data_IF_628694278385
#
_entry.id   IF_628694278385
#
_cell.length_a   1.000
_cell.length_b   1.000
_cell.length_c   1.000
_cell.angle_alpha   90.00
_cell.angle_beta   90.00
_cell.angle_gamma   90.00
#
_symmetry.space_group_name_H-M   'P 1'
#
loop_
_entity.id
_entity.type
_entity.pdbx_description
1 polymer ?
#
# COMPACT_ATOMS: atom_id res chain seq x y z
N UNK A 1 17.00 2.79 15.44
CA UNK A 1 17.38 2.40 14.68
C UNK A 1 18.05 0.88 14.48
N UNK A 2 17.64 -0.05 14.04
CA UNK A 2 18.44 -0.96 13.66
C UNK A 2 19.44 -0.80 12.11
N UNK A 3 20.80 -0.80 12.25
CA UNK A 3 21.39 -0.31 10.75
C UNK A 3 21.08 -1.15 10.42
N UNK A 4 21.28 -2.97 10.28
CA UNK A 4 21.20 -3.76 9.90
C UNK A 4 19.80 -4.09 8.72
N UNK A 5 18.87 -3.34 9.41
CA UNK A 5 17.60 -3.88 9.07
C UNK A 5 17.48 -2.62 7.64
N UNK A 6 17.93 -1.13 8.11
CA UNK A 6 18.11 -0.34 7.37
C UNK A 6 19.17 -0.57 6.00
N UNK A 7 20.00 -1.18 6.09
CA UNK A 7 20.83 -2.03 4.96
C UNK A 7 20.25 -2.80 3.98
N UNK A 8 19.23 -3.42 4.49
CA UNK A 8 18.45 -4.63 3.79
C UNK A 8 16.97 -3.91 3.01
N UNK A 9 16.53 -3.07 3.59
CA UNK A 9 16.06 -2.31 2.95
C UNK A 9 16.53 -1.30 1.93
N UNK A 10 17.63 -1.01 2.33
CA UNK A 10 18.24 -0.06 1.35
C UNK A 10 18.82 -0.52 -0.16
N UNK A 11 19.22 -2.03 0.12
CA UNK A 11 19.59 -2.60 -0.82
C UNK A 11 18.68 -3.22 -1.63
N UNK A 12 16.96 -3.31 -1.47
CA UNK A 12 16.23 -3.29 -2.32
C UNK A 12 16.60 -2.57 -3.76
N UNK A 13 16.70 -3.61 -4.43
CA UNK A 13 16.41 -2.85 -6.35
C UNK A 13 14.62 -2.59 -6.38
N UNK A 14 14.36 -1.20 -6.25
CA UNK A 14 12.86 -0.63 -6.37
C UNK A 14 12.70 -0.32 -7.90
N UNK A 15 14.04 -0.14 -8.91
CA UNK A 15 13.80 0.52 -10.30
C UNK A 15 12.44 0.11 -11.14
N UNK A 16 12.37 -1.63 -10.83
CA UNK A 16 11.38 -1.72 -11.90
C UNK A 16 9.83 -1.40 -11.53
N UNK A 17 9.79 -1.63 -9.79
CA UNK A 17 8.63 -1.22 -9.56
C UNK A 17 7.99 0.34 -10.46
N UNK A 18 9.07 1.53 -9.96
CA UNK A 18 8.83 2.80 -10.62
C UNK A 18 8.71 2.69 -12.12
N UNK A 19 9.60 2.07 -12.66
CA UNK A 19 9.41 2.28 -14.14
C UNK A 19 7.52 1.11 -14.51
N UNK A 20 7.41 0.36 -14.24
CA UNK A 20 5.61 0.33 -14.27
C UNK A 20 4.82 1.12 -13.56
N UNK A 21 4.93 1.93 -12.42
CA UNK A 21 4.49 3.28 -11.81
C UNK A 21 4.01 4.17 -12.64
N UNK A 22 5.26 4.45 -13.53
CA UNK A 22 5.61 5.73 -14.39
C UNK A 22 4.91 5.49 -15.87
N UNK A 23 4.79 4.30 -16.19
CA UNK A 23 4.20 3.65 -17.47
C UNK A 23 2.84 4.34 -17.79
N UNK A 24 2.40 5.13 -18.81
CA UNK A 24 0.73 5.82 -18.80
C UNK A 24 0.23 5.40 -19.03
N UNK A 25 0.15 3.38 -20.03
CA UNK A 25 -0.90 3.07 -20.26
C UNK A 25 -1.20 1.62 -19.43
N UNK A 26 -0.12 1.14 -18.76
CA UNK A 26 -0.38 -0.21 -17.77
C UNK A 26 0.40 -0.23 -16.56
N UNK A 27 0.18 1.58 -16.01
CA UNK A 27 1.12 1.57 -14.74
C UNK A 27 0.21 2.89 -14.45
N UNK A 28 0.22 4.05 -12.99
CA UNK A 28 -0.26 4.92 -12.73
C UNK A 28 -0.16 6.29 -13.31
N UNK A 29 0.90 6.67 -14.53
CA UNK A 29 1.15 7.49 -15.10
C UNK A 29 2.55 8.62 -14.36
N UNK A 30 2.76 8.01 -13.11
CA UNK A 30 3.56 8.93 -12.48
C UNK A 30 4.90 9.56 -12.63
N UNK A 31 4.78 10.73 -12.69
CA UNK A 31 6.10 11.38 -12.64
C UNK A 31 7.76 10.90 -12.08
N UNK A 32 8.99 11.07 -12.61
CA UNK A 32 9.88 10.52 -11.62
C UNK A 32 10.15 10.95 -10.48
N UNK A 33 10.13 12.55 -10.16
CA UNK A 33 9.93 12.75 -8.85
C UNK A 33 9.18 12.39 -8.01
N UNK A 34 8.00 12.00 -8.27
CA UNK A 34 7.05 11.06 -7.83
C UNK A 34 7.16 9.77 -7.33
N UNK A 35 7.57 9.24 -7.97
CA UNK A 35 7.91 7.89 -7.97
C UNK A 35 9.40 7.56 -6.78
N UNK A 36 9.96 8.71 -7.24
CA UNK A 36 11.49 8.62 -6.18
C UNK A 36 11.13 8.93 -4.56
N UNK A 37 9.97 10.31 -4.60
CA UNK A 37 9.74 10.60 -3.48
C UNK A 37 8.49 9.51 -2.73
N UNK A 38 7.88 8.52 -3.53
CA UNK A 38 7.44 7.46 -3.11
C UNK A 38 7.88 6.25 -2.64
N UNK A 39 9.03 6.22 -3.63
CA UNK A 39 9.86 4.88 -3.03
C UNK A 39 10.66 5.30 -1.54
N UNK A 40 11.03 6.48 -1.11
CA UNK A 40 11.65 6.94 0.26
C UNK A 40 10.77 6.47 0.95
N UNK A 41 9.38 6.97 0.56
CA UNK A 41 8.17 7.10 1.70
C UNK A 41 7.98 5.62 2.17
N UNK A 42 7.87 4.54 0.47
CA UNK A 42 7.58 3.07 0.70
C UNK A 42 8.51 2.33 1.69
N UNK A 43 10.42 2.91 1.76
CA UNK A 43 11.65 2.29 2.56
C UNK A 43 10.99 2.18 4.04
N UNK A 44 10.71 3.45 4.09
CA UNK A 44 9.80 3.99 5.41
C UNK A 44 8.92 2.96 5.89
N UNK A 45 8.10 2.60 4.96
CA UNK A 45 6.77 1.77 5.46
C UNK A 45 7.29 0.50 5.51
N UNK A 46 8.13 -0.12 4.86
CA UNK A 46 8.91 -1.31 5.37
C UNK A 46 9.64 -1.42 6.54
N UNK A 47 10.40 -0.39 6.68
CA UNK A 47 11.58 -0.20 7.90
C UNK A 47 10.02 -0.36 8.99
N UNK A 48 9.04 0.44 9.49
CA UNK A 48 7.97 0.24 9.95
C UNK A 48 7.11 -1.39 10.37
N UNK A 49 7.04 -2.03 8.91
CA UNK A 49 6.08 -3.06 9.24
C UNK A 49 7.67 -4.21 9.59
N UNK A 50 8.45 -4.08 9.45
CA UNK A 50 9.98 -4.44 10.23
C UNK A 50 9.96 -4.72 11.72
N UNK A 51 9.87 -3.10 12.11
CA UNK A 51 10.24 -2.60 13.55
C UNK A 51 8.87 -3.12 14.45
N UNK A 52 7.95 -3.16 14.05
CA UNK A 52 6.42 -3.28 14.72
C UNK A 52 5.89 -4.21 13.79
N UNK A 53 5.88 -5.90 14.26
CA UNK A 53 5.32 -6.55 13.23
C UNK A 53 4.29 -7.31 13.68
N UNK A 54 3.46 -7.00 14.89
CA UNK A 54 2.38 -7.32 15.53
C UNK A 54 1.28 -6.07 15.27
N UNK A 55 1.48 -4.82 14.95
CA UNK A 55 0.64 -3.29 14.31
C UNK A 55 -0.02 -3.86 13.48
N UNK A 56 -1.18 -3.45 13.66
CA UNK A 56 -1.87 -3.42 12.44
C UNK A 56 -2.03 -1.85 12.09
N UNK A 57 -1.34 -1.49 10.64
CA UNK A 57 -1.48 -0.30 10.46
C UNK A 57 -1.44 -0.49 8.74
N UNK A 58 -2.32 1.15 8.18
CA UNK A 58 -2.61 1.39 6.50
C UNK A 58 -1.75 2.48 6.44
N UNK A 59 -0.81 1.87 5.43
CA UNK A 59 0.35 3.93 4.93
C UNK A 59 -1.04 4.12 4.04
N UNK A 60 -0.07 5.55 3.29
CA UNK A 60 -1.37 6.61 2.96
C UNK A 60 -1.35 5.79 1.57
N UNK A 61 -2.50 6.53 0.92
CA UNK A 61 -2.31 6.24 -0.65
C UNK A 61 -1.55 5.81 -1.75
N UNK A 62 -0.64 6.88 -2.04
CA UNK A 62 0.30 6.38 -2.57
C UNK A 62 1.09 5.89 -2.58
N UNK A 63 1.68 5.15 -0.89
CA UNK A 63 2.65 3.98 -0.57
C UNK A 63 2.00 2.76 -1.02
N UNK A 64 0.64 2.10 -0.54
CA UNK A 64 0.20 0.98 -0.71
C UNK A 64 0.12 1.13 -2.05
N UNK A 65 -0.25 2.20 -2.81
CA UNK A 65 -0.67 1.57 -4.25
C UNK A 65 1.07 1.23 -4.71
N UNK A 66 2.63 1.78 -4.68
CA UNK A 66 3.50 1.07 -4.76
C UNK A 66 3.67 -0.14 -4.13
N UNK A 67 3.32 -0.19 -3.28
CA UNK A 67 2.94 -1.71 -2.19
C UNK A 67 2.49 -2.25 -3.14
N UNK A 68 1.03 -2.23 -3.91
CA UNK A 68 0.43 -3.41 -5.01
C UNK A 68 1.30 -3.44 -5.71
N UNK A 69 1.88 -2.54 -6.45
CA UNK A 69 3.16 -2.78 -8.25
C UNK A 69 3.94 -3.42 -7.59
N UNK A 70 4.81 -3.42 -6.34
CA UNK A 70 5.78 -4.65 -5.68
C UNK A 70 4.94 -5.96 -5.75
N UNK A 71 3.85 -6.36 -5.48
CA UNK A 71 3.13 -7.34 -5.08
C UNK A 71 2.95 -8.03 -6.34
N UNK A 72 2.85 -7.10 -7.80
CA UNK A 72 2.07 -7.90 -8.69
C UNK A 72 3.76 -8.58 -9.34
N UNK A 73 4.47 -8.20 -8.99
CA UNK A 73 5.84 -9.21 -9.33
C UNK A 73 5.78 -9.86 -8.11
N UNK A 74 5.15 -11.12 -7.85
CA UNK A 74 4.87 -11.85 -7.38
C UNK A 74 6.59 -12.84 -6.95
N UNK A 75 7.38 -13.12 -7.63
CA UNK A 75 8.45 -13.81 -7.69
C UNK A 75 9.62 -12.42 -7.10
N UNK A 76 9.55 -11.71 -7.33
CA UNK A 76 10.84 -10.63 -6.70
C UNK A 76 10.09 -9.83 -5.40
N UNK A 77 8.70 -10.01 -5.04
CA UNK A 77 8.19 -9.51 -3.98
C UNK A 77 8.53 -10.66 -2.66
N UNK A 78 8.34 -12.06 -3.59
CA UNK A 78 8.71 -13.27 -2.64
C UNK A 78 10.38 -13.10 -1.74
N UNK A 79 11.16 -12.56 -3.08
CA UNK A 79 13.10 -12.60 -2.42
C UNK A 79 13.02 -11.40 -1.34
N UNK A 80 12.21 -10.33 -2.21
CA UNK A 80 12.39 -8.88 -0.97
C UNK A 80 12.25 -9.41 0.21
N UNK A 81 10.94 -9.86 0.50
CA UNK A 81 10.36 -10.44 1.74
C UNK A 81 10.85 -11.19 2.26
N UNK A 82 11.85 -12.03 1.78
CA UNK A 82 12.51 -12.77 2.85
C UNK A 82 13.94 -12.20 2.61
N UNK A 83 14.63 -11.37 1.88
CA UNK A 83 15.82 -10.46 2.43
C UNK A 83 14.94 -9.63 3.80
N UNK A 84 14.27 -8.85 3.81
CA UNK A 84 13.89 -7.83 4.53
C UNK A 84 13.56 -8.27 5.88
N UNK A 85 12.05 -9.30 5.79
CA UNK A 85 11.87 -9.88 6.89
C UNK A 85 11.81 -11.25 7.13
N UNK A 86 12.57 -12.15 6.41
CA UNK A 86 12.51 -13.95 6.57
C UNK A 86 11.46 -14.36 6.55
N UNK A 87 10.18 -13.46 6.06
CA UNK A 87 8.92 -14.15 5.76
C UNK A 87 8.17 -13.40 4.67
N UNK A 88 7.07 -14.12 4.14
CA UNK A 88 6.58 -13.09 3.18
C UNK A 88 5.66 -12.16 3.87
N UNK A 89 5.63 -10.86 3.60
CA UNK A 89 4.93 -9.96 4.58
C UNK A 89 3.45 -9.61 3.88
N UNK A 90 2.29 -9.85 4.51
CA UNK A 90 0.69 -10.37 3.41
C UNK A 90 0.57 -9.36 3.55
N UNK A 91 -0.28 -8.84 2.74
CA UNK A 91 -1.27 -7.62 2.31
C UNK A 91 -2.63 -8.24 2.66
N UNK A 92 -3.63 -7.24 3.44
CA UNK A 92 -4.67 -7.42 3.73
C UNK A 92 -5.94 -6.10 2.79
N UNK A 93 -6.19 -6.38 1.39
CA UNK A 93 -6.80 -4.73 0.60
C UNK A 93 -7.79 -4.71 1.43
N UNK A 94 -8.56 -5.54 2.05
CA UNK A 94 -9.97 -5.19 1.84
C UNK A 94 -10.58 -4.47 3.27
N UNK A 95 -9.68 -4.12 4.12
CA UNK A 95 -10.19 -3.12 5.23
C UNK A 95 -10.90 -1.58 4.88
N UNK A 96 -12.04 -1.63 5.41
CA UNK A 96 -12.80 -0.14 5.13
C UNK A 96 -13.41 -0.19 3.91
N UNK A 97 -13.91 -1.48 3.54
CA UNK A 97 -14.79 -1.72 2.08
C UNK A 97 -16.40 -2.75 2.71
N UNK A 98 -16.10 -2.80 3.99
CA UNK A 98 -17.48 -3.99 4.26
C UNK A 98 -18.23 -2.79 5.95
N UNK A 99 -18.71 -1.79 5.18
CA UNK A 99 -19.42 -1.18 6.16
C UNK A 99 -18.92 -0.29 6.97
N UNK A 100 -19.41 0.57 7.84
CA UNK A 100 -19.29 1.58 8.40
C UNK A 100 -17.94 0.84 9.86
N UNK A 101 -18.95 0.35 10.55
CA UNK A 101 -17.51 -0.66 11.59
C UNK A 101 -16.02 -1.28 10.97
N UNK A 102 -15.88 -1.13 10.02
CA UNK A 102 -14.85 -1.62 8.59
C UNK A 102 -14.02 -0.58 8.11
N UNK A 103 -14.92 0.53 8.04
CA UNK A 103 -14.21 2.04 7.64
C UNK A 103 -13.99 2.30 9.04
N UNK A 104 -14.57 2.58 9.88
CA UNK A 104 -13.48 3.28 11.42
C UNK A 104 -12.24 2.00 11.37
N UNK A 105 -12.49 1.02 11.43
CA UNK A 105 -11.07 0.46 11.64
C UNK A 105 -10.04 1.16 10.57
N UNK A 106 -10.35 0.94 9.58
CA UNK A 106 -9.70 1.46 8.58
C UNK A 106 -8.94 3.24 8.91
N UNK A 107 -9.49 3.53 9.63
CA UNK A 107 -9.03 5.18 10.48
C UNK A 107 -8.36 4.67 11.32
N UNK A 108 -8.52 3.97 12.13
CA UNK A 108 -7.81 3.52 13.35
C UNK A 108 -6.88 2.78 13.16
N UNK A 109 -6.23 1.97 11.77
CA UNK A 109 -5.09 1.60 11.84
C UNK A 109 -3.97 2.59 10.74
N UNK A 110 -4.69 3.24 10.38
CA UNK A 110 -4.23 4.83 9.63
C UNK A 110 -3.02 5.57 10.90
N UNK A 111 -4.29 5.99 11.61
CA UNK A 111 -3.82 6.85 12.96
C UNK A 111 -3.19 6.41 13.67
N UNK A 112 -2.68 4.54 13.42
CA UNK A 112 -1.84 4.20 13.88
C UNK A 112 -0.28 4.18 13.40
N UNK A 113 -0.33 4.11 12.15
CA UNK A 113 0.73 4.19 11.59
C UNK A 113 1.11 5.49 11.66
N UNK A 114 0.37 6.88 11.68
CA UNK A 114 0.54 8.05 11.57
C UNK A 114 1.81 8.21 12.66
N UNK A 115 1.21 7.30 14.36
CA UNK A 115 1.99 7.26 15.24
C UNK A 115 3.02 6.64 15.14
N UNK A 116 3.00 6.03 15.03
CA UNK A 116 4.15 4.56 14.27
C UNK A 116 5.70 5.48 13.58
N UNK A 117 5.21 6.45 12.58
CA UNK A 117 5.61 6.87 11.88
C UNK A 117 6.79 8.49 12.35
N UNK A 118 5.85 9.72 13.31
CA UNK A 118 6.18 10.31 14.31
C UNK A 118 7.26 9.46 15.32
N UNK A 119 6.86 9.11 16.11
CA UNK A 119 7.80 8.34 16.83
C UNK A 119 9.23 8.00 16.47
N UNK A 120 8.62 6.97 15.30
CA UNK A 120 10.25 6.36 14.79
C UNK A 120 11.32 7.45 13.91
N UNK A 121 10.45 8.13 13.34
CA UNK A 121 12.04 9.29 11.97
C UNK A 121 11.53 10.64 12.83
N UNK A 122 10.74 10.98 13.88
CA UNK A 122 10.70 12.39 14.79
C UNK A 122 10.11 13.51 13.43
N UNK A 123 9.69 13.07 12.72
CA UNK A 123 8.67 14.03 11.41
C UNK A 123 7.47 13.83 11.36
N UNK A 124 6.83 14.87 10.72
CA UNK A 124 5.38 14.45 10.39
C UNK A 124 5.38 13.62 9.17
N UNK A 125 3.88 12.27 9.58
CA UNK A 125 4.06 11.61 8.62
C UNK A 125 3.48 12.11 7.22
N UNK A 126 2.80 13.34 7.02
CA UNK A 126 1.97 14.24 6.09
C UNK A 126 2.93 15.02 5.86
N UNK A 127 4.14 14.78 5.18
CA UNK A 127 4.50 15.96 4.67
C UNK A 127 4.03 16.91 3.94
N UNK A 128 3.78 18.28 3.69
CA UNK A 128 3.40 19.24 3.40
C UNK A 128 4.29 19.57 1.81
N UNK A 129 3.43 18.76 0.67
CA UNK A 129 3.85 18.83 -0.45
C UNK A 129 4.95 20.44 -0.98
N UNK A 130 6.17 20.29 -1.01
CA UNK A 130 6.10 22.07 -0.93
C UNK A 130 5.63 22.60 -2.24
N UNK A 131 5.06 24.07 -2.56
CA UNK A 131 3.62 24.46 -3.24
C UNK A 131 4.66 24.69 -4.49
N UNK A 132 5.63 24.15 -5.41
CA UNK A 132 6.23 24.35 -6.71
C UNK A 132 5.52 23.67 -8.02
N UNK A 133 4.43 22.64 -7.50
CA UNK A 133 3.78 22.33 -8.83
C UNK A 133 2.49 22.19 -9.23
N UNK A 134 2.08 23.61 -8.59
CA UNK A 134 0.96 23.86 -9.79
C UNK A 134 1.11 24.46 -10.96
N UNK A 135 1.94 24.03 -12.12
CA UNK A 135 2.00 24.06 -13.28
C UNK A 135 2.43 23.55 -13.82
N UNK A 136 1.83 22.84 -14.91
CA UNK A 136 1.84 22.11 -15.86
C UNK A 136 0.70 20.88 -16.68
N UNK A 137 -0.31 21.71 -17.53
CA UNK A 137 -0.74 20.14 -18.58
C UNK A 137 -2.25 19.71 -18.36
N UNK A 138 -3.45 20.46 -17.94
CA UNK A 138 -4.62 20.22 -18.80
C UNK A 138 -5.10 19.19 -18.63
N UNK A 139 -5.09 18.37 -17.53
CA UNK A 139 -6.01 16.95 -17.26
C UNK A 139 -6.09 17.30 -15.27
N UNK A 140 -7.18 17.01 -15.12
CA UNK A 140 -7.42 17.38 -13.64
C UNK A 140 -6.88 16.31 -12.79
N UNK A 141 -5.18 16.80 -12.23
CA UNK A 141 -4.79 15.96 -11.43
C UNK A 141 -5.77 16.28 -10.28
N UNK A 142 -6.46 15.68 -9.73
CA UNK A 142 -6.76 15.20 -8.02
C UNK A 142 -5.40 15.28 -7.27
N UNK A 143 -4.74 16.73 -6.88
CA UNK A 143 -3.94 16.88 -6.11
C UNK A 143 -4.91 18.27 -5.50
N UNK A 144 -5.88 18.12 -4.44
CA UNK A 144 -7.30 18.38 -3.71
C UNK A 144 -6.55 19.22 -2.36
N UNK A 145 -5.88 20.17 -2.62
CA UNK A 145 -5.66 21.41 -1.60
C UNK A 145 -7.12 21.78 -1.01
N UNK A 146 -7.42 21.15 0.20
CA UNK A 146 -8.71 21.39 0.88
C UNK A 146 -8.63 21.01 1.99
N UNK A 147 -7.78 21.40 2.98
CA UNK A 147 -8.60 20.90 4.53
C UNK A 147 -9.59 19.51 4.35
N UNK A 148 -8.92 18.36 4.35
CA UNK A 148 -9.47 17.20 4.23
C UNK A 148 -8.22 16.32 4.78
N UNK A 149 -8.85 15.90 5.43
CA UNK A 149 -7.60 14.57 6.49
C UNK A 149 -7.52 13.52 5.12
N UNK A 150 -5.86 13.70 5.70
CA UNK A 150 -5.27 12.49 5.01
C UNK A 150 -5.92 11.05 4.70
N UNK A 151 -6.13 11.04 3.27
CA UNK A 151 -6.73 9.98 2.91
C UNK A 151 -5.75 8.95 3.11
N UNK A 152 -6.38 7.30 3.87
CA UNK A 152 -5.87 6.10 3.73
C UNK A 152 -6.16 5.36 2.73
N UNK A 153 -5.38 4.34 2.41
CA UNK A 153 -5.57 3.61 1.44
C UNK A 153 -7.11 2.96 1.16
N UNK A 154 -8.04 2.88 0.87
CA UNK A 154 -8.93 1.88 0.29
C UNK A 154 -8.61 1.16 -1.03
N UNK A 155 -8.48 -0.21 -0.90
CA UNK A 155 -8.26 -0.83 -2.39
C UNK A 155 -9.92 -1.30 -3.38
N UNK A 156 -11.07 -0.07 -2.74
CA UNK A 156 -12.05 -0.28 -3.77
C UNK A 156 -11.98 0.98 -4.95
N UNK A 157 -11.39 0.36 -5.99
CA UNK A 157 -12.00 0.66 -7.22
C UNK A 157 -13.13 0.93 -7.76
N UNK A 158 -13.91 1.78 -8.23
CA UNK A 158 -14.94 1.16 -8.96
C UNK A 158 -14.65 0.46 -10.32
N UNK A 159 -14.95 -0.88 -10.54
CA UNK A 159 -14.78 -1.87 -11.23
C UNK A 159 -15.36 -1.42 -12.28
N UNK A 160 -14.09 -0.92 -13.64
CA UNK A 160 -14.63 -0.95 -14.86
C UNK A 160 -13.95 -2.21 -15.78
N UNK A 161 -15.39 -2.82 -15.79
CA UNK A 161 -15.34 -3.58 -16.48
C UNK A 161 -14.18 -4.72 -17.35
N UNK A 162 -13.09 -5.25 -17.45
CA UNK A 162 -12.57 -5.57 -18.80
C UNK A 162 -13.44 -6.72 -18.74
N UNK A 163 -13.80 -6.97 -20.08
CA UNK A 163 -14.81 -7.95 -20.49
C UNK A 163 -13.65 -9.04 -21.42
N UNK A 164 -13.58 -10.03 -20.63
CA UNK A 164 -13.01 -11.40 -21.30
C UNK A 164 -13.71 -12.60 -20.74
N UNK A 165 -14.54 -12.62 -21.55
CA UNK A 165 -15.27 -14.39 -21.72
C UNK A 165 -15.78 -15.10 -20.92
N UNK A 166 -16.99 -15.17 -21.26
CA UNK A 166 -18.23 -16.39 -21.11
C UNK A 166 -19.23 -16.09 -19.67
N UNK A 167 -20.34 -15.88 -19.92
CA UNK A 167 -21.19 -16.06 -18.73
C UNK A 167 -21.33 -17.38 -18.02
N UNK A 168 -20.98 -16.95 -16.71
CA UNK A 168 -21.18 -18.15 -15.84
C UNK A 168 -22.41 -17.42 -14.70
N UNK A 169 -23.17 -18.50 -14.48
CA UNK A 169 -24.47 -17.89 -13.74
C UNK A 169 -24.19 -17.58 -12.12
N UNK A 170 -25.14 -16.55 -11.55
CA UNK A 170 -25.31 -16.03 -10.37
C UNK A 170 -25.58 -17.38 -9.19
N UNK A 171 -25.09 -17.95 -8.58
CA UNK A 171 -25.58 -18.63 -7.66
C UNK A 171 -24.45 -18.71 -6.06
N UNK A 172 -22.90 -18.42 -6.31
CA UNK A 172 -22.27 -18.91 -5.26
C UNK A 172 -21.60 -17.87 -4.80
N UNK A 173 -21.88 -16.82 -4.44
CA UNK A 173 -21.46 -15.38 -3.87
C UNK A 173 -21.61 -15.31 -2.07
N UNK A 174 -22.80 -15.82 -1.85
CA UNK A 174 -23.02 -16.11 -0.38
C UNK A 174 -22.35 -17.17 0.62
N UNK A 175 -22.07 -18.33 -0.21
CA UNK A 175 -21.00 -19.11 0.85
C UNK A 175 -19.75 -18.71 0.75
N UNK A 176 -19.13 -17.51 0.07
CA UNK A 176 -17.77 -17.71 -0.07
C UNK A 176 -17.03 -17.05 1.13
N UNK A 177 -17.67 -15.45 1.54
CA UNK A 177 -18.38 -14.82 1.89
C UNK A 177 -17.42 -15.15 3.63
N UNK A 178 -18.21 -16.07 4.13
CA UNK A 178 -18.33 -16.45 4.94
C UNK A 178 -17.01 -17.70 5.49
N UNK A 179 -16.39 -18.12 4.38
CA UNK A 179 -14.99 -18.99 4.44
C UNK A 179 -13.97 -17.94 4.57
N UNK A 180 -14.01 -16.85 3.53
CA UNK A 180 -12.55 -16.43 4.26
C UNK A 180 -12.70 -15.49 5.39
N UNK A 181 -13.51 -15.11 6.09
CA UNK A 181 -13.17 -14.30 7.31
C UNK A 181 -12.74 -15.13 8.68
N UNK A 182 -12.27 -16.76 8.63
CA UNK A 182 -11.85 -17.41 9.33
C UNK A 182 -10.19 -17.28 8.87
N UNK A 183 -9.90 -17.16 7.53
CA UNK A 183 -8.41 -17.03 7.04
C UNK A 183 -7.38 -16.25 7.48
N UNK A 184 -8.41 -14.92 7.41
CA UNK A 184 -7.51 -13.61 7.51
C UNK A 184 -7.67 -13.04 9.03
N UNK A 185 -8.57 -14.02 9.95
CA UNK A 185 -8.37 -13.32 11.45
C UNK A 185 -7.53 -14.01 12.53
N UNK A 186 -6.63 -15.04 12.07
CA UNK A 186 -5.53 -16.09 12.59
C UNK A 186 -4.69 -15.95 11.58
N UNK A 187 -3.12 -15.17 11.59
CA UNK A 187 -2.08 -15.08 10.86
C UNK A 187 -1.95 -16.95 10.63
N UNK A 188 -2.38 -17.93 9.46
CA UNK A 188 -1.65 -19.01 9.15
C UNK A 188 -0.06 -18.69 9.26
N UNK A 189 0.07 -19.27 10.40
CA UNK A 189 1.71 -19.64 10.59
C UNK A 189 1.75 -21.00 9.67
N UNK A 190 2.83 -20.79 8.30
CA UNK A 190 2.85 -21.96 7.44
C UNK A 190 4.22 -22.96 8.57
N UNK A 191 3.96 -23.96 8.33
CA UNK A 191 4.97 -24.54 9.33
C UNK A 191 6.55 -24.65 8.88
N UNK A 192 7.41 -24.61 9.56
CA UNK A 192 9.14 -24.62 9.34
C UNK A 192 9.34 -25.83 8.57
#
# INVERSE_FOLDING_TARGET
MNAQDMLAIAALDLEPIKVKLMHKESGEGWTLERANAIEFEYRRFLYLMKQYPDEQTAPLVDVDTFWHYHILDTMKYAVDCDAVFGHFLHHFPYIGLRGEDDEAAHIRVGLRMKELYEDTFAEDYVRNAAPADIAHSGVAAKLAHSGVAAQFAHSGVAAQFAHSGVAGTQTDALIAAAQQSSFYSLRPRLPA
#
